data_IF_217955439640
#
_entry.id   IF_217955439640
#
_cell.length_a   1.000
_cell.length_b   1.000
_cell.length_c   1.000
_cell.angle_alpha   90.00
_cell.angle_beta   90.00
_cell.angle_gamma   90.00
#
_symmetry.space_group_name_H-M   'P 1'
#
loop_
_entity.id
_entity.type
_entity.pdbx_description
1 polymer ?
#
# COMPACT_ATOMS: atom_id res chain seq x y z
N UNK A 1 10.71 9.77 8.58
CA UNK A 1 10.25 10.48 7.37
C UNK A 1 9.02 10.40 7.38
N UNK A 2 8.27 11.17 8.09
CA UNK A 2 6.40 11.00 7.64
C UNK A 2 6.02 11.56 6.42
N UNK A 3 6.29 10.31 5.52
CA UNK A 3 5.11 10.66 4.48
C UNK A 3 3.47 10.94 4.62
N UNK A 4 3.57 12.86 4.65
CA UNK A 4 2.08 12.94 5.36
C UNK A 4 0.88 12.72 4.71
N UNK A 5 1.06 12.46 3.37
CA UNK A 5 0.19 11.89 2.55
C UNK A 5 -0.55 10.69 2.83
N UNK A 6 -0.03 9.80 3.13
CA UNK A 6 -0.48 8.39 3.55
C UNK A 6 -0.71 8.49 4.82
N UNK A 7 -1.81 7.80 5.09
CA UNK A 7 -2.41 7.43 6.75
C UNK A 7 -1.62 6.05 7.60
N UNK A 8 -1.53 5.72 8.27
CA UNK A 8 -0.86 4.57 8.82
C UNK A 8 -1.17 3.00 8.33
N UNK A 9 -3.02 2.90 8.20
CA UNK A 9 -3.42 1.96 7.14
C UNK A 9 -2.87 1.76 5.95
N UNK A 10 -2.70 3.22 5.41
CA UNK A 10 -2.21 3.03 4.07
C UNK A 10 -0.73 2.67 3.97
N UNK A 11 -0.11 3.32 4.47
CA UNK A 11 1.29 2.35 4.84
C UNK A 11 1.84 1.04 5.39
N UNK A 12 0.85 0.33 6.56
CA UNK A 12 0.81 -0.54 6.39
C UNK A 12 0.27 -1.76 5.49
N UNK A 13 -1.10 -1.27 4.42
CA UNK A 13 -1.10 -1.83 3.12
C UNK A 13 0.01 -2.05 1.83
N UNK A 14 0.50 -0.61 1.76
CA UNK A 14 1.60 -0.43 1.11
C UNK A 14 3.15 -1.33 1.39
N UNK A 15 3.41 -1.54 2.55
CA UNK A 15 4.32 -2.33 3.20
C UNK A 15 4.42 -4.22 2.77
N UNK A 16 2.95 -4.61 3.18
CA UNK A 16 2.26 -6.05 2.63
C UNK A 16 2.46 -6.03 1.36
N UNK A 17 1.92 -4.98 0.23
CA UNK A 17 2.18 -5.17 -1.14
C UNK A 17 3.62 -5.19 -1.67
N UNK A 18 4.48 -4.29 -1.21
CA UNK A 18 5.74 -4.43 -1.04
C UNK A 18 6.15 -5.56 -0.89
N UNK A 19 5.78 -6.54 0.17
CA UNK A 19 6.56 -8.22 0.47
C UNK A 19 5.80 -9.07 -0.72
N UNK A 20 5.10 -8.35 -1.86
CA UNK A 20 3.87 -9.36 -3.00
C UNK A 20 2.83 -9.65 -2.58
N UNK A 21 2.22 -9.75 -1.30
CA UNK A 21 0.98 -9.77 -0.73
C UNK A 21 -0.27 -9.95 -1.55
N UNK A 22 -1.09 -10.74 -1.67
CA UNK A 22 -2.48 -10.33 -2.51
C UNK A 22 -3.39 -9.61 -1.61
N UNK A 23 -4.58 -8.80 -1.98
CA UNK A 23 -5.66 -8.35 -1.26
C UNK A 23 -6.46 -9.51 -0.31
N UNK A 24 -6.29 -10.65 -0.61
CA UNK A 24 -7.06 -11.67 0.05
C UNK A 24 -5.77 -11.94 1.36
N UNK A 25 -4.37 -11.90 1.30
CA UNK A 25 -3.67 -11.76 2.53
C UNK A 25 -3.49 -10.77 3.19
N UNK A 26 -2.97 -9.71 2.60
CA UNK A 26 -3.45 -8.58 3.24
C UNK A 26 -4.74 -8.34 3.95
N UNK A 27 -5.67 -8.52 3.31
CA UNK A 27 -6.95 -8.75 4.39
C UNK A 27 -6.98 -9.45 5.60
N UNK A 28 -6.39 -10.78 5.06
CA UNK A 28 -6.01 -11.94 6.35
C UNK A 28 -5.08 -11.07 8.04
N UNK A 29 -4.10 -11.03 6.52
CA UNK A 29 -3.10 -9.91 7.94
C UNK A 29 -3.30 -8.91 9.16
N UNK A 30 -4.19 -8.33 8.54
CA UNK A 30 -4.53 -6.91 8.95
C UNK A 30 -5.90 -7.05 9.73
N UNK A 31 -7.07 -8.56 9.44
CA UNK A 31 -7.85 -8.61 10.43
C UNK A 31 -8.87 -7.96 9.16
N UNK A 32 -8.91 -7.42 8.48
CA UNK A 32 -10.04 -6.36 7.60
C UNK A 32 -10.79 -6.89 6.62
N UNK A 33 -11.86 -6.81 5.37
CA UNK A 33 -12.26 -7.13 4.50
C UNK A 33 -11.47 -6.50 3.64
N UNK A 34 -11.35 -7.49 2.17
CA UNK A 34 -10.67 -7.45 1.01
C UNK A 34 -11.30 -6.30 0.51
N UNK A 35 -12.03 -6.21 0.43
CA UNK A 35 -13.23 -4.59 0.23
C UNK A 35 -12.46 -2.98 0.19
N UNK A 36 -11.90 -3.51 1.92
CA UNK A 36 -11.41 -2.40 2.75
C UNK A 36 -9.95 -2.13 2.07
N UNK A 37 -9.13 -3.48 2.06
CA UNK A 37 -7.66 -3.49 1.59
C UNK A 37 -7.85 -2.95 -0.10
N UNK A 38 -8.94 -3.17 -0.85
CA UNK A 38 -9.30 -2.99 -2.12
C UNK A 38 -8.81 -0.95 -2.14
N UNK A 39 -9.77 -0.66 -1.16
CA UNK A 39 -10.08 1.36 -1.31
C UNK A 39 -8.74 1.56 -0.53
N UNK A 40 -8.07 1.08 0.22
CA UNK A 40 -6.88 1.61 0.74
C UNK A 40 -5.96 1.36 -0.13
N UNK A 41 -5.98 0.50 -1.68
CA UNK A 41 -4.86 0.15 -2.88
C UNK A 41 -5.33 1.73 -3.46
N UNK A 42 -6.55 1.32 -3.95
CA UNK A 42 -7.03 2.75 -4.61
C UNK A 42 -6.56 4.16 -3.99
N UNK A 43 -7.08 4.23 -2.93
CA UNK A 43 -6.03 5.65 -2.14
C UNK A 43 -4.61 6.10 -2.52
N UNK A 44 -3.82 4.97 -2.08
CA UNK A 44 -2.45 4.77 -2.26
C UNK A 44 -2.15 5.06 -3.52
N UNK A 45 -2.60 4.17 -4.75
CA UNK A 45 -2.39 4.87 -6.08
C UNK A 45 -3.22 6.03 -6.16
N UNK A 46 -3.72 6.52 -6.15
CA UNK A 46 -4.44 7.83 -6.27
C UNK A 46 -3.42 8.96 -5.51
N UNK A 47 -2.81 8.95 -4.09
CA UNK A 47 -2.02 9.31 -3.68
C UNK A 47 -0.39 9.64 -4.36
N UNK A 48 -0.10 8.52 -4.34
CA UNK A 48 0.88 8.26 -4.92
C UNK A 48 1.07 8.62 -6.45
N UNK A 49 0.12 8.86 -6.97
CA UNK A 49 -0.13 9.75 -8.65
C UNK A 49 0.16 8.31 -9.21
N UNK A 50 -0.30 7.02 -9.49
CA UNK A 50 0.74 5.75 -10.15
C UNK A 50 -1.29 5.53 -10.29
N UNK A 51 -0.72 4.34 -11.70
CA UNK A 51 -1.83 3.63 -12.19
C UNK A 51 -2.11 2.27 -11.77
N UNK A 52 -1.08 1.59 -11.52
CA UNK A 52 -0.94 0.21 -10.92
C UNK A 52 -0.28 -0.13 -9.48
N UNK A 53 -0.15 -1.33 -8.49
CA UNK A 53 0.32 -1.50 -7.19
C UNK A 53 1.76 -1.57 -7.66
N UNK A 54 2.30 -2.04 -8.37
CA UNK A 54 3.76 -2.41 -9.39
C UNK A 54 4.19 -1.04 -9.08
N UNK A 55 3.62 -0.14 -9.86
CA UNK A 55 4.23 1.16 -9.74
C UNK A 55 4.32 1.90 -8.70
N UNK A 56 3.37 1.38 -7.74
CA UNK A 56 3.27 1.90 -5.96
C UNK A 56 4.60 1.38 -5.36
N UNK A 57 4.24 0.29 -5.44
CA UNK A 57 5.25 -0.42 -4.85
C UNK A 57 7.18 0.19 -5.15
N UNK A 58 6.93 0.75 -6.31
CA UNK A 58 8.30 0.89 -6.51
C UNK A 58 8.51 2.20 -6.99
N UNK A 59 7.39 3.21 -6.41
CA UNK A 59 7.99 4.36 -6.35
C UNK A 59 8.24 4.68 -4.54
N UNK A 60 7.18 3.92 -4.04
CA UNK A 60 7.57 3.56 -2.33
C UNK A 60 8.66 3.33 -2.08
N UNK A 61 9.07 2.53 -2.44
CA UNK A 61 10.90 2.23 -2.38
C UNK A 61 11.62 3.28 -3.10
N UNK A 62 11.66 3.72 -3.89
CA UNK A 62 12.16 4.92 -4.48
C UNK A 62 12.26 6.35 -3.58
N UNK A 63 11.18 6.47 -3.13
CA UNK A 63 10.86 7.54 -2.33
C UNK A 63 11.26 7.44 -0.61
N UNK A 64 12.02 5.99 -0.42
CA UNK A 64 12.01 5.47 1.12
C UNK A 64 11.25 5.71 1.89
N UNK A 65 9.78 5.51 1.43
CA UNK A 65 8.62 5.00 1.89
C UNK A 65 8.47 3.83 2.89
N UNK A 66 9.02 2.73 1.89
CA UNK A 66 9.08 1.02 2.25
C UNK A 66 10.45 0.80 1.67
N UNK A 67 10.67 -0.13 2.45
CA UNK A 67 12.11 -1.23 2.01
C UNK A 67 11.64 -2.37 1.67
N UNK A 68 12.25 -2.90 0.68
CA UNK A 68 12.71 -4.52 0.57
C UNK A 68 13.13 -5.31 0.79
#
# INVERSE_FOLDING_TARGET
MSNPELSERELDVLRLMAQGMSNLEISSTLSIGESTVKSHVNRILSKLGVNDRTQAVIIAVKRGIVNL
#
